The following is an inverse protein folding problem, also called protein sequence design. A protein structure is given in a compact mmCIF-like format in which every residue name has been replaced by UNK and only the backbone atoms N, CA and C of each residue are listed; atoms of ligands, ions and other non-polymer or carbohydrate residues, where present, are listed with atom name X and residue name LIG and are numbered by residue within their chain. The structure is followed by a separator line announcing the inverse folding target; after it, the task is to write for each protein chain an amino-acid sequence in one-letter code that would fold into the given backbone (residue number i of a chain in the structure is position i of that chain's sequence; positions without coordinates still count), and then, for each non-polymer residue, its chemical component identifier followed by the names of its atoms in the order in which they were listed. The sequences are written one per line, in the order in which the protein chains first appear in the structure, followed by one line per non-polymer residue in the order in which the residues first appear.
data_IF_818850139563
#
_entry.id   IF_818850139563
#
_cell.length_a   1.000
_cell.length_b   1.000
_cell.length_c   1.000
_cell.angle_alpha   90.00
_cell.angle_beta   90.00
_cell.angle_gamma   90.00
#
_symmetry.space_group_name_H-M   'P 1'
#
loop_
_entity.id
_entity.type
_entity.pdbx_description
1 polymer ?
#
# COMPACT_ATOMS: atom_id res chain seq x y z
N UNK A 1 0.57 -25.21 16.75
CA UNK A 1 2.23 -25.87 17.43
C UNK A 1 3.24 -25.62 16.34
N UNK A 2 3.48 -24.38 16.18
CA UNK A 2 4.95 -24.54 15.37
C UNK A 2 6.22 -25.01 15.72
N UNK A 3 6.28 -25.96 14.74
CA UNK A 3 7.57 -26.43 14.97
C UNK A 3 8.73 -25.56 15.14
N UNK A 4 9.77 -25.13 16.16
CA UNK A 4 10.64 -24.66 16.33
C UNK A 4 11.83 -25.24 15.23
N UNK A 5 12.47 -24.39 14.08
CA UNK A 5 13.36 -24.64 13.44
C UNK A 5 14.20 -23.88 14.25
N UNK A 6 15.40 -25.17 13.96
CA UNK A 6 16.87 -24.67 15.02
C UNK A 6 17.07 -23.41 14.38
N UNK A 7 17.07 -21.81 15.33
CA UNK A 7 17.30 -20.69 15.22
C UNK A 7 18.47 -20.61 15.80
N UNK A 8 20.06 -20.40 15.25
CA UNK A 8 21.21 -19.82 15.57
C UNK A 8 21.09 -18.93 17.32
N UNK A 9 21.70 -19.37 18.22
CA UNK A 9 21.21 -18.59 19.61
C UNK A 9 22.18 -17.69 19.30
N UNK A 10 23.39 -17.25 18.76
CA UNK A 10 23.70 -15.98 18.16
C UNK A 10 23.31 -15.26 17.30
N UNK A 11 22.60 -13.72 17.89
CA UNK A 11 22.13 -12.55 17.31
C UNK A 11 22.71 -12.51 15.83
N UNK A 12 24.12 -12.45 16.15
CA UNK A 12 24.94 -11.72 14.53
C UNK A 12 25.06 -12.48 13.57
N UNK A 13 24.94 -13.80 13.69
CA UNK A 13 24.75 -14.71 12.82
C UNK A 13 23.42 -14.90 12.21
N UNK A 14 22.30 -14.31 12.85
CA UNK A 14 20.98 -14.91 12.48
C UNK A 14 20.86 -13.14 11.59
N UNK A 15 21.33 -12.52 12.03
CA UNK A 15 21.56 -11.04 10.84
C UNK A 15 21.99 -11.32 9.65
N UNK A 16 22.80 -12.05 9.84
CA UNK A 16 23.56 -12.12 8.53
C UNK A 16 22.65 -12.77 7.85
N UNK A 17 22.46 -14.16 8.29
CA UNK A 17 21.00 -14.89 7.64
C UNK A 17 20.30 -13.95 6.72
N UNK A 18 19.52 -13.37 7.39
CA UNK A 18 18.57 -12.57 7.39
C UNK A 18 18.91 -11.63 6.29
N UNK A 19 19.59 -11.08 6.20
CA UNK A 19 20.06 -10.05 5.21
C UNK A 19 20.71 -10.81 3.69
N UNK A 20 21.70 -11.38 3.68
CA UNK A 20 21.90 -12.46 2.70
C UNK A 20 20.71 -12.70 2.05
N UNK A 21 19.86 -13.86 2.50
CA UNK A 21 18.58 -13.96 2.00
C UNK A 21 17.11 -13.09 1.55
N UNK A 22 17.59 -11.83 2.04
CA UNK A 22 16.67 -10.58 1.66
C UNK A 22 17.71 -9.80 0.52
N UNK A 23 18.50 -9.93 0.37
CA UNK A 23 19.23 -9.20 -0.87
C UNK A 23 19.45 -10.34 -2.32
N UNK A 24 19.37 -11.56 -1.82
CA UNK A 24 19.29 -12.60 -2.56
C UNK A 24 18.07 -12.70 -3.19
N UNK A 25 16.74 -12.21 -2.40
CA UNK A 25 15.14 -12.34 -2.58
C UNK A 25 15.08 -14.03 -2.97
N UNK A 26 15.14 -14.51 -1.79
CA UNK A 26 14.88 -15.66 -1.74
C UNK A 26 14.00 -15.96 -0.46
N UNK A 27 12.88 -16.40 -0.85
CA UNK A 27 11.39 -16.34 -0.15
C UNK A 27 11.44 -16.79 1.66
N UNK A 28 11.23 -15.96 2.76
CA UNK A 28 11.34 -16.60 3.85
C UNK A 28 9.43 -17.47 4.34
N UNK A 29 10.35 -18.41 4.94
CA UNK A 29 9.09 -19.34 5.21
C UNK A 29 8.08 -18.62 6.01
N UNK A 30 6.78 -19.05 6.48
CA UNK A 30 5.77 -18.68 7.68
C UNK A 30 6.47 -18.63 9.05
N UNK A 31 7.37 -19.82 9.06
CA UNK A 31 7.58 -19.78 10.65
C UNK A 31 9.07 -19.01 10.71
N UNK A 32 9.81 -18.30 9.89
CA UNK A 32 10.20 -17.64 10.05
C UNK A 32 9.51 -16.45 9.82
N UNK A 33 8.81 -15.78 9.20
CA UNK A 33 8.05 -14.73 9.28
C UNK A 33 7.34 -14.67 10.45
N UNK A 34 6.68 -15.81 11.34
CA UNK A 34 6.16 -15.65 12.70
C UNK A 34 7.04 -15.41 13.92
N UNK A 35 8.51 -16.25 13.47
CA UNK A 35 9.98 -15.71 14.40
C UNK A 35 10.09 -14.15 14.80
N UNK A 36 10.27 -13.59 13.50
CA UNK A 36 10.56 -12.17 12.93
C UNK A 36 9.62 -11.22 13.56
N UNK A 37 8.23 -11.64 13.76
CA UNK A 37 6.67 -10.89 13.94
C UNK A 37 6.89 -11.27 15.26
N UNK A 38 7.10 -12.24 15.84
CA UNK A 38 6.26 -12.62 17.51
C UNK A 38 7.91 -12.40 18.65
N UNK A 39 8.84 -12.81 18.32
CA UNK A 39 9.88 -13.39 18.78
C UNK A 39 11.08 -12.45 18.76
N UNK A 40 11.05 -11.94 18.09
CA UNK A 40 12.33 -10.56 17.75
C UNK A 40 11.64 -9.45 18.04
N UNK A 41 12.40 -8.90 19.25
CA UNK A 41 12.13 -7.04 19.48
C UNK A 41 12.18 -6.23 18.49
N UNK A 42 11.37 -5.67 18.42
CA UNK A 42 10.75 -4.49 17.60
C UNK A 42 12.18 -3.85 17.14
N UNK A 43 13.44 -3.00 18.01
CA UNK A 43 14.51 -2.24 17.53
C UNK A 43 15.19 -3.12 17.13
N UNK A 44 15.58 -4.58 17.20
CA UNK A 44 16.55 -5.03 16.10
C UNK A 44 15.76 -5.03 14.93
N UNK A 45 14.05 -5.91 14.75
CA UNK A 45 13.83 -5.65 13.57
C UNK A 45 13.52 -4.49 12.93
N UNK A 46 13.86 -3.56 13.70
CA UNK A 46 13.93 -1.81 12.79
C UNK A 46 14.81 -1.74 12.25
N UNK A 47 16.02 -2.22 13.00
CA UNK A 47 17.51 -2.02 12.92
C UNK A 47 17.99 -2.77 11.58
N UNK A 48 17.44 -4.16 11.44
CA UNK A 48 17.63 -4.77 10.16
C UNK A 48 16.75 -4.10 8.83
N UNK A 49 16.05 -4.15 9.28
CA UNK A 49 14.36 -3.32 7.90
C UNK A 49 15.69 -1.65 7.18
N UNK A 50 16.05 -1.05 8.55
CA UNK A 50 16.47 0.40 8.51
C UNK A 50 17.78 0.21 7.16
N UNK A 51 19.00 -1.42 8.08
CA UNK A 51 20.19 -1.39 7.38
C UNK A 51 19.63 -1.55 5.50
N UNK A 52 18.90 -2.47 5.64
CA UNK A 52 18.24 -2.87 4.48
C UNK A 52 18.19 -1.88 3.15
N UNK A 53 17.32 -0.95 4.08
CA UNK A 53 16.84 -0.15 3.42
C UNK A 53 18.16 1.30 3.11
N UNK A 54 18.67 1.52 3.62
CA UNK A 54 20.46 1.99 3.84
C UNK A 54 21.13 1.58 2.56
N UNK A 55 20.85 0.30 2.30
CA UNK A 55 21.86 -0.40 1.70
C UNK A 55 21.22 -0.19 -0.04
N UNK A 56 20.38 0.05 0.08
CA UNK A 56 19.63 0.20 -1.05
C UNK A 56 19.42 1.72 -1.58
N UNK A 57 19.15 2.52 -0.85
CA UNK A 57 18.44 4.04 -1.16
C UNK A 57 19.66 5.23 -0.43
N UNK A 58 20.22 4.67 0.59
CA UNK A 58 21.05 5.60 1.17
C UNK A 58 19.78 6.59 2.08
N UNK A 59 19.95 7.75 2.31
CA UNK A 59 18.90 8.49 2.55
C UNK A 59 18.26 9.14 1.77
N UNK A 60 17.90 8.68 0.69
CA UNK A 60 16.99 9.42 -0.56
C UNK A 60 15.54 9.34 0.16
N UNK A 61 14.97 10.34 0.17
CA UNK A 61 12.92 9.83 0.23
C UNK A 61 12.72 10.42 -1.23
N UNK A 62 11.89 9.58 -1.78
CA UNK A 62 11.09 9.77 -3.18
C UNK A 62 9.68 10.29 -2.41
N UNK A 63 9.42 12.05 -2.86
CA UNK A 63 7.99 12.49 -2.65
C UNK A 63 7.21 12.24 -3.67
N UNK A 64 6.01 11.73 -3.65
CA UNK A 64 5.10 11.87 -4.36
C UNK A 64 3.86 12.81 -4.13
N UNK A 65 3.44 13.24 -4.62
CA UNK A 65 2.21 14.60 -4.79
C UNK A 65 0.88 13.72 -5.16
N UNK A 66 -0.32 13.39 -4.44
CA UNK A 66 -1.15 13.23 -4.13
C UNK A 66 -2.57 14.20 -4.43
N UNK A 67 -3.64 14.07 -5.55
CA UNK A 67 -4.57 14.82 -5.66
C UNK A 67 -5.36 14.01 -5.56
N UNK A 68 -6.30 14.11 -4.65
CA UNK A 68 -7.62 13.44 -4.48
C UNK A 68 -8.81 14.05 -5.10
N UNK A 69 -8.92 13.58 -6.43
CA UNK A 69 -9.65 13.96 -7.41
C UNK A 69 -11.01 14.00 -7.64
N UNK A 70 -11.87 12.90 -7.11
CA UNK A 70 -12.92 12.78 -6.95
C UNK A 70 -13.02 12.03 -5.05
N UNK A 71 -14.43 12.10 -4.35
CA UNK A 71 -14.66 11.59 -3.08
C UNK A 71 -16.09 10.31 -3.37
N UNK A 72 -16.65 10.57 -4.84
CA UNK A 72 -17.43 9.87 -5.40
C UNK A 72 -17.06 8.45 -5.46
N UNK A 73 -17.97 7.63 -4.46
CA UNK A 73 -17.25 6.05 -5.03
C UNK A 73 -18.97 5.00 -4.93
N UNK A 74 -18.67 4.20 -5.98
CA UNK A 74 -19.82 3.39 -5.87
C UNK A 74 -19.72 1.85 -5.04
N UNK A 75 -18.72 1.57 -4.38
CA UNK A 75 -18.10 0.77 -3.30
C UNK A 75 -19.19 1.02 -1.87
N UNK A 76 -18.59 -0.12 -1.32
CA UNK A 76 -19.51 0.25 -0.06
C UNK A 76 -18.56 -0.39 1.23
N UNK A 77 -17.61 -0.06 0.96
CA UNK A 77 -16.38 -0.81 1.79
C UNK A 77 -16.68 -0.39 3.19
N UNK A 78 -16.32 -1.42 4.05
CA UNK A 78 -16.97 -1.28 5.63
C UNK A 78 -16.33 -0.05 6.40
N UNK A 79 -15.22 -0.23 6.20
CA UNK A 79 -13.95 0.47 6.39
C UNK A 79 -14.20 2.10 6.16
N UNK A 80 -14.80 2.49 5.44
CA UNK A 80 -14.00 3.20 4.62
C UNK A 80 -15.21 4.96 4.65
N UNK A 81 -14.40 5.95 5.19
CA UNK A 81 -15.35 6.90 4.82
C UNK A 81 -15.96 7.77 3.22
N UNK A 82 -15.33 7.35 2.51
CA UNK A 82 -16.21 7.52 0.87
C UNK A 82 -17.05 6.84 0.65
N UNK A 83 -17.29 5.29 1.08
CA UNK A 83 -18.34 4.59 0.92
C UNK A 83 -19.79 4.92 0.66
N UNK A 84 -20.65 4.19 -0.46
CA UNK A 84 -21.93 4.71 -1.43
C UNK A 84 -22.40 5.32 -0.02
N UNK A 85 -23.04 4.72 0.86
CA UNK A 85 -24.03 4.83 1.60
C UNK A 85 -23.86 6.18 2.73
N UNK A 86 -22.27 7.02 3.11
CA UNK A 86 -22.08 7.86 3.55
C UNK A 86 -22.99 9.05 2.74
N UNK A 87 -23.90 8.88 3.58
CA UNK A 87 -24.86 10.15 3.31
C UNK A 87 -24.53 11.89 3.49
N UNK A 88 -24.28 12.03 5.00
CA UNK A 88 -23.49 13.08 5.24
C UNK A 88 -22.01 13.24 4.78
N UNK A 89 -21.73 12.97 4.25
CA UNK A 89 -20.53 13.04 3.73
C UNK A 89 -21.03 13.92 2.30
N UNK A 90 -20.63 15.54 2.00
CA UNK A 90 -20.39 16.41 1.05
C UNK A 90 -19.33 16.20 -0.06
N UNK A 91 -20.07 15.66 -1.28
CA UNK A 91 -19.43 14.96 -2.33
C UNK A 91 -19.00 15.93 -3.24
N UNK A 92 -17.42 16.00 -3.94
CA UNK A 92 -16.96 16.59 -4.94
C UNK A 92 -16.38 15.56 -5.83
N UNK A 93 -16.48 16.37 -7.19
CA UNK A 93 -15.58 15.85 -8.01
C UNK A 93 -14.90 17.23 -8.72
N UNK A 94 -13.33 17.11 -8.69
CA UNK A 94 -12.71 18.51 -9.58
C UNK A 94 -13.21 17.87 -10.89
N UNK A 95 -12.69 19.30 -11.96
CA UNK A 95 -12.68 19.49 -13.34
C UNK A 95 -11.60 18.92 -13.86
N UNK A 96 -11.35 18.49 -15.51
CA UNK A 96 -10.01 17.69 -15.25
C UNK A 96 -9.16 19.26 -15.65
N UNK A 97 -9.68 20.25 -15.87
CA UNK A 97 -8.81 21.92 -15.74
C UNK A 97 -8.30 21.94 -14.57
N UNK A 98 -9.04 21.98 -13.33
CA UNK A 98 -8.34 22.00 -11.94
C UNK A 98 -7.46 20.82 -11.86
N UNK A 99 -7.92 19.40 -12.06
CA UNK A 99 -6.27 18.86 -12.02
C UNK A 99 -5.36 18.74 -12.38
N UNK A 100 -5.48 19.54 -13.52
CA UNK A 100 -4.21 20.10 -14.37
C UNK A 100 -3.44 21.07 -13.71
N UNK A 101 -4.17 22.23 -13.67
CA UNK A 101 -3.69 23.43 -12.59
C UNK A 101 -2.93 23.13 -11.91
N UNK A 102 -3.50 22.31 -10.78
CA UNK A 102 -2.90 21.80 -9.84
C UNK A 102 -1.49 20.08 -9.82
N UNK A 103 -1.73 19.65 -10.42
CA UNK A 103 -0.43 19.29 -11.21
C UNK A 103 0.50 20.20 -11.72
N UNK A 104 0.44 20.89 -12.43
CA UNK A 104 1.46 21.90 -12.88
C UNK A 104 1.79 22.47 -11.77
N UNK A 105 1.10 22.95 -10.84
CA UNK A 105 1.53 23.88 -9.61
C UNK A 105 2.55 22.72 -8.76
N UNK A 106 2.14 21.27 -8.32
CA UNK A 106 2.94 20.21 -8.08
C UNK A 106 4.45 19.99 -8.98
N UNK A 107 4.31 20.15 -10.43
CA UNK A 107 4.96 19.44 -11.12
C UNK A 107 6.52 21.51 -10.59
N UNK A 108 5.84 22.20 -11.12
CA UNK A 108 6.41 23.81 -10.62
C UNK A 108 7.09 23.39 -8.88
N UNK A 109 6.63 23.22 -8.08
CA UNK A 109 7.47 22.97 -6.93
C UNK A 109 8.68 21.79 -6.90
N UNK A 110 8.52 21.23 -7.92
CA UNK A 110 9.65 20.28 -7.79
C UNK A 110 9.46 18.85 -7.64
N UNK A 111 7.96 18.31 -7.87
CA UNK A 111 7.75 17.04 -7.39
C UNK A 111 7.79 16.60 -8.92
N UNK A 112 8.13 14.98 -8.00
CA UNK A 112 8.62 14.34 -10.28
C UNK A 112 7.96 13.10 -10.00
N UNK A 113 6.83 12.90 -9.15
CA UNK A 113 5.39 12.20 -9.24
C UNK A 113 4.31 12.82 -8.60
N UNK A 114 3.53 12.19 -9.36
CA UNK A 114 1.88 12.85 -9.42
C UNK A 114 1.42 11.72 -9.45
N UNK A 115 0.33 11.57 -8.11
CA UNK A 115 -0.63 10.91 -7.32
C UNK A 115 -1.72 11.05 -7.83
N UNK A 116 -2.77 10.40 -8.79
CA UNK A 116 -4.00 10.42 -8.68
C UNK A 116 -5.01 9.37 -7.75
N UNK A 117 -6.00 9.78 -7.15
CA UNK A 117 -6.38 8.95 -6.35
C UNK A 117 -7.84 9.83 -6.18
N UNK A 118 -9.01 8.67 -6.16
CA UNK A 118 -10.29 9.36 -5.99
C UNK A 118 -10.74 7.45 -5.40
N UNK A 119 -12.00 7.82 -5.25
CA UNK A 119 -13.21 6.53 -5.25
C UNK A 119 -13.47 5.95 -6.70
N UNK A 120 -14.09 5.06 -6.66
CA UNK A 120 -14.63 4.24 -7.89
C UNK A 120 -15.93 4.80 -8.26
N UNK A 121 -15.47 6.05 -9.07
CA UNK A 121 -16.85 7.06 -9.45
C UNK A 121 -16.67 6.79 -10.82
N UNK A 122 -18.05 6.48 -11.41
CA UNK A 122 -18.21 6.04 -12.68
C UNK A 122 -17.98 7.20 -13.62
N UNK A 123 -17.81 8.59 -13.07
CA UNK A 123 -18.09 9.54 -14.28
C UNK A 123 -16.44 9.64 -14.97
N UNK A 124 -15.48 9.19 -14.27
CA UNK A 124 -14.45 9.16 -14.21
C UNK A 124 -13.85 7.83 -15.09
N UNK A 125 -14.19 7.29 -16.01
CA UNK A 125 -14.07 6.25 -16.71
C UNK A 125 -12.41 6.45 -17.33
N UNK A 126 -11.85 5.42 -17.77
CA UNK A 126 -10.91 5.13 -18.33
C UNK A 126 -10.43 5.98 -19.81
N UNK A 127 -11.38 6.39 -20.31
CA UNK A 127 -11.21 7.22 -21.46
C UNK A 127 -11.04 8.85 -21.21
N UNK A 128 -11.94 9.12 -20.33
CA UNK A 128 -12.14 10.69 -19.17
C UNK A 128 -10.43 11.05 -18.58
N UNK A 129 -10.48 9.84 -17.86
CA UNK A 129 -9.11 10.01 -17.11
C UNK A 129 -7.79 10.34 -18.30
N UNK A 130 -7.59 8.97 -19.02
CA UNK A 130 -6.70 9.31 -19.88
C UNK A 130 -6.09 10.25 -20.70
N UNK A 131 -7.54 11.43 -20.43
CA UNK A 131 -7.01 12.86 -20.98
C UNK A 131 -5.98 13.38 -20.37
N UNK A 132 -6.51 13.34 -18.60
CA UNK A 132 -5.73 14.32 -17.89
C UNK A 132 -4.12 13.43 -17.84
N UNK A 133 -4.53 11.92 -17.83
CA UNK A 133 -2.78 11.58 -18.01
C UNK A 133 -2.39 11.81 -18.98
N UNK A 134 -2.64 11.87 -20.05
CA UNK A 134 -1.71 12.24 -20.93
C UNK A 134 -1.36 13.81 -21.09
N UNK A 135 -2.62 14.96 -20.42
CA UNK A 135 -1.70 16.28 -20.28
C UNK A 135 -0.63 16.37 -19.31
N UNK A 136 -0.92 15.54 -18.52
CA UNK A 136 0.25 15.65 -17.00
C UNK A 136 1.26 14.84 -17.61
N UNK A 137 1.41 14.19 -18.36
CA UNK A 137 2.97 13.17 -19.05
C UNK A 137 4.14 14.66 -19.51
N UNK A 138 3.01 15.53 -20.46
CA UNK A 138 3.73 16.73 -20.84
C UNK A 138 4.41 17.41 -20.00
N UNK A 139 4.60 17.28 -18.66
CA UNK A 139 5.37 18.00 -17.76
C UNK A 139 6.33 16.86 -17.35
N UNK A 140 6.93 15.78 -17.77
CA UNK A 140 7.77 15.31 -17.77
C UNK A 140 7.65 14.51 -16.60
N UNK A 141 6.89 14.21 -16.17
CA UNK A 141 6.86 13.34 -14.43
C UNK A 141 5.91 12.47 -14.50
N UNK A 142 5.91 11.38 -13.37
CA UNK A 142 5.75 10.08 -13.39
C UNK A 142 4.20 10.07 -12.89
N UNK A 143 3.49 9.39 -13.51
CA UNK A 143 2.09 9.57 -12.98
C UNK A 143 1.56 8.12 -12.59
N UNK A 144 0.80 8.22 -11.52
CA UNK A 144 0.92 7.38 -10.37
C UNK A 144 -1.05 6.97 -10.73
N UNK A 145 -1.64 5.91 -11.00
CA UNK A 145 -3.13 6.11 -10.02
C UNK A 145 -3.66 5.40 -9.51
N UNK A 146 -4.36 5.42 -8.91
CA UNK A 146 -5.08 5.05 -7.09
C UNK A 146 -6.55 4.88 -7.44
N UNK A 147 -7.24 4.08 -8.23
CA UNK A 147 -8.71 4.74 -8.61
C UNK A 147 -9.18 3.35 -8.75
N UNK A 148 -9.45 2.25 -7.59
CA UNK A 148 -9.87 1.34 -7.58
C UNK A 148 -9.71 0.23 -8.97
N UNK A 149 -10.49 -0.97 -8.76
CA UNK A 149 -10.93 -1.35 -9.07
C UNK A 149 -11.31 -1.29 -10.64
N UNK A 150 -10.58 -2.00 -11.49
CA UNK A 150 -11.15 -1.68 -13.42
C UNK A 150 -11.02 -3.01 -13.80
N UNK A 151 -11.76 -2.64 -15.49
CA UNK A 151 -11.47 -4.31 -16.40
C UNK A 151 -9.83 -4.03 -16.46
N UNK A 152 -9.49 -5.01 -17.45
CA UNK A 152 -8.48 -5.38 -18.09
C UNK A 152 -8.03 -3.82 -19.37
N UNK A 153 -9.08 -4.14 -20.18
CA UNK A 153 -8.88 -3.12 -21.28
C UNK A 153 -8.58 -1.20 -20.36
N UNK A 154 -9.60 -1.15 -19.42
CA UNK A 154 -9.99 0.10 -18.87
C UNK A 154 -8.10 0.47 -18.72
N UNK A 155 -7.28 -0.80 -17.25
CA UNK A 155 -6.26 -0.13 -16.95
C UNK A 155 -5.34 -0.30 -18.57
N UNK A 156 -5.05 -0.75 -19.56
CA UNK A 156 -5.08 -1.05 -20.77
C UNK A 156 -5.18 0.45 -21.47
N UNK A 157 -5.87 0.92 -21.51
CA UNK A 157 -6.42 2.44 -21.93
C UNK A 157 -5.53 3.02 -21.08
N UNK A 158 -5.47 3.27 -19.90
CA UNK A 158 -4.44 4.17 -18.74
C UNK A 158 -3.21 3.91 -18.93
N UNK A 159 -3.00 3.29 -19.51
CA UNK A 159 -1.29 2.74 -19.69
C UNK A 159 -0.74 3.03 -20.84
N UNK A 160 -1.31 3.16 -22.22
CA UNK A 160 -1.03 3.44 -23.50
C UNK A 160 -1.17 5.09 -23.10
N UNK A 161 -2.06 5.81 -22.03
CA UNK A 161 -1.87 6.91 -21.95
C UNK A 161 -1.01 7.83 -21.32
N UNK A 162 0.08 6.87 -20.82
CA UNK A 162 1.44 7.28 -20.03
C UNK A 162 1.87 7.09 -18.65
N UNK A 163 0.19 6.39 -17.84
CA UNK A 163 0.06 5.60 -16.34
C UNK A 163 1.21 4.94 -16.24
N UNK A 164 2.00 5.33 -15.74
CA UNK A 164 3.46 4.33 -14.77
C UNK A 164 3.35 3.84 -14.11
N UNK A 165 2.34 3.93 -12.75
CA UNK A 165 2.18 3.40 -12.08
C UNK A 165 0.62 2.95 -11.09
N UNK A 166 0.47 2.18 -10.68
CA UNK A 166 -1.00 1.64 -9.68
C UNK A 166 -0.99 0.87 -8.88
N UNK A 167 -1.75 1.80 -7.38
CA UNK A 167 -1.75 1.73 -6.38
C UNK A 167 -3.10 0.92 -6.32
N UNK A 168 -3.04 0.09 -5.78
CA UNK A 168 -3.85 -0.99 -5.38
C UNK A 168 -3.98 -1.89 -4.27
N UNK A 169 -3.91 -1.62 -3.11
CA UNK A 169 -4.12 -2.61 -2.09
C UNK A 169 -5.01 -3.59 -2.07
N UNK A 170 -4.39 -4.70 -1.47
CA UNK A 170 -5.00 -6.02 -1.16
C UNK A 170 -6.01 -6.00 -0.26
N UNK A 171 -5.69 -5.24 0.87
CA UNK A 171 -6.31 -4.67 2.09
C UNK A 171 -6.00 -6.12 3.18
N UNK A 172 -6.71 -6.97 2.62
CA UNK A 172 -6.06 -8.01 3.04
C UNK A 172 -6.52 -9.51 2.88
N UNK A 173 -5.27 -11.00 2.94
CA UNK A 173 -6.14 -11.86 1.42
C UNK A 173 -6.46 -12.98 2.29
N UNK A 174 -6.92 -12.54 3.76
CA UNK A 174 -8.12 -13.57 4.26
C UNK A 174 -9.52 -13.35 3.53
N UNK A 175 -9.84 -14.25 2.76
CA UNK A 175 -10.98 -14.47 2.10
C UNK A 175 -12.03 -14.05 2.68
N UNK A 176 -12.78 -15.03 3.74
CA UNK A 176 -13.63 -14.32 4.65
C UNK A 176 -13.61 -12.61 4.80
N UNK A 177 -12.56 -12.53 6.02
CA UNK A 177 -12.58 -11.20 6.18
C UNK A 177 -12.69 -10.13 4.95
N UNK A 178 -11.97 -10.06 4.21
CA UNK A 178 -11.92 -9.27 2.82
C UNK A 178 -13.88 -9.74 2.07
N UNK A 179 -14.20 -10.19 2.33
CA UNK A 179 -15.52 -10.44 1.42
C UNK A 179 -16.49 -9.55 2.66
N UNK A 180 -16.42 -9.90 3.78
CA UNK A 180 -17.15 -8.84 5.05
C UNK A 180 -16.84 -8.00 4.86
N UNK A 181 -15.37 -6.90 4.43
CA UNK A 181 -15.27 -5.61 4.55
C UNK A 181 -15.04 -5.02 3.24
N UNK A 182 -15.47 -5.51 2.24
CA UNK A 182 -15.70 -5.12 0.67
C UNK A 182 -16.56 -6.18 -0.01
N UNK A 183 -17.96 -5.95 0.12
CA UNK A 183 -19.14 -6.56 -0.40
C UNK A 183 -19.79 -6.09 -1.60
N UNK A 184 -18.99 -5.45 -2.44
CA UNK A 184 -19.10 -5.34 -3.61
C UNK A 184 -17.83 -5.98 -4.57
N UNK A 185 -17.12 -6.60 -4.24
CA UNK A 185 -16.05 -6.92 -4.72
C UNK A 185 -15.40 -8.65 -4.27
N UNK A 186 -14.80 -9.09 -4.88
CA UNK A 186 -14.43 -10.24 -4.32
C UNK A 186 -12.71 -10.59 -4.17
N UNK A 187 -12.36 -11.68 -2.99
CA UNK A 187 -10.32 -11.60 -2.99
C UNK A 187 -10.09 -11.71 -4.30
N UNK A 188 -10.60 -13.21 -5.07
CA UNK A 188 -10.01 -13.45 -6.74
C UNK A 188 -9.77 -12.71 -7.17
N UNK A 189 -10.85 -11.24 -7.42
CA UNK A 189 -10.71 -10.51 -8.91
C UNK A 189 -9.90 -9.34 -8.25
N UNK A 190 -9.77 -8.99 -6.85
CA UNK A 190 -8.58 -7.66 -6.10
C UNK A 190 -7.28 -8.95 -6.68
N UNK A 191 -7.21 -9.67 -6.37
CA UNK A 191 -6.07 -10.24 -6.80
C UNK A 191 -5.38 -10.49 -8.52
N UNK A 192 -6.23 -11.19 -9.52
CA UNK A 192 -6.65 -10.74 -10.48
C UNK A 192 -6.33 -9.14 -11.05
N UNK A 193 -6.82 -8.33 -10.67
CA UNK A 193 -6.25 -6.84 -11.20
C UNK A 193 -5.04 -6.47 -10.97
N UNK A 194 -4.41 -7.25 -9.76
CA UNK A 194 -3.24 -6.79 -9.24
C UNK A 194 -2.09 -7.65 -10.23
N UNK A 195 -2.63 -8.58 -10.94
CA UNK A 195 -1.87 -9.46 -12.15
C UNK A 195 -1.67 -8.80 -13.62
N UNK A 196 -3.12 -8.61 -13.57
CA UNK A 196 -3.30 -7.67 -14.80
C UNK A 196 -2.88 -6.46 -15.27
N UNK A 197 -2.69 -5.67 -13.66
CA UNK A 197 -1.30 -4.27 -13.74
C UNK A 197 -0.01 -4.71 -14.05
N UNK A 198 0.44 -5.66 -13.25
CA UNK A 198 1.70 -6.74 -13.84
C UNK A 198 1.62 -6.71 -15.50
N UNK A 199 0.83 -7.48 -16.04
CA UNK A 199 0.98 -7.95 -17.19
C UNK A 199 0.91 -6.95 -18.54
N UNK A 200 0.51 -5.57 -17.81
CA UNK A 200 0.51 -4.03 -18.60
C UNK A 200 1.85 -3.54 -18.13
N UNK A 201 2.46 -4.17 -17.38
CA UNK A 201 4.24 -3.28 -17.26
C UNK A 201 4.07 -1.95 -16.19
N UNK A 202 2.81 -1.80 -15.27
CA UNK A 202 2.73 -1.10 -14.54
C UNK A 202 3.78 -1.38 -13.37
N UNK A 203 4.05 -0.04 -12.98
CA UNK A 203 5.12 -0.48 -12.07
C UNK A 203 3.83 -0.48 -10.78
N UNK A 204 3.60 -1.50 -9.57
CA UNK A 204 2.55 -2.09 -9.19
C UNK A 204 2.61 -1.88 -7.82
N UNK A 205 1.85 -0.93 -7.15
CA UNK A 205 1.62 -0.99 -5.82
C UNK A 205 0.43 -1.85 -4.56
N UNK A 206 0.58 -2.63 -3.92
CA UNK A 206 0.14 -3.33 -2.78
C UNK A 206 0.21 -2.76 -1.65
N UNK A 207 -0.58 -4.11 -0.78
CA UNK A 207 -0.41 -3.53 0.87
C UNK A 207 -1.71 -3.71 1.55
N UNK A 208 -1.09 -3.95 3.22
CA UNK A 208 -2.80 -4.11 3.58
C UNK A 208 -3.25 -3.36 4.74
N UNK A 209 -4.08 -3.29 5.06
CA UNK A 209 -4.63 -2.61 6.19
C UNK A 209 -4.65 -3.17 7.91
N UNK A 210 -3.75 -2.68 8.84
CA UNK A 210 -3.21 -3.39 10.29
C UNK A 210 -4.56 -3.14 10.87
N UNK A 211 -4.75 -4.08 11.76
CA UNK A 211 -5.73 -3.59 12.98
C UNK A 211 -7.25 -3.57 12.64
N UNK A 212 -7.23 -4.42 11.22
CA UNK A 212 -9.05 -4.59 10.78
C UNK A 212 -9.54 -5.27 11.67
N UNK A 213 -11.27 -4.89 11.97
CA UNK A 213 -11.85 -5.89 13.01
C UNK A 213 -11.75 -7.82 12.57
N UNK A 214 -11.50 -8.78 13.37
CA UNK A 214 -11.26 -10.02 13.22
C UNK A 214 -10.00 -10.63 12.42
N UNK A 215 -9.06 -9.39 12.09
CA UNK A 215 -7.74 -9.85 11.25
C UNK A 215 -6.82 -10.37 12.70
N UNK A 216 -6.04 -11.64 12.22
CA UNK A 216 -5.13 -11.87 13.08
C UNK A 216 -3.83 -12.17 12.63
N UNK A 217 -2.85 -12.26 13.41
CA UNK A 217 -0.97 -12.25 13.01
C UNK A 217 -1.01 -13.03 12.05
N UNK A 218 -1.45 -14.66 12.13
CA UNK A 218 -1.43 -15.09 10.75
C UNK A 218 -2.02 -14.94 9.50
N UNK A 219 -3.20 -13.73 9.79
CA UNK A 219 -3.26 -13.00 8.09
C UNK A 219 -2.39 -12.33 7.70
N UNK A 220 -1.78 -11.57 8.39
CA UNK A 220 -0.69 -10.57 8.47
C UNK A 220 0.45 -11.22 8.02
N UNK A 221 0.70 -12.76 8.50
CA UNK A 221 1.74 -13.29 8.22
C UNK A 221 1.11 -13.71 6.37
N UNK A 222 -0.13 -14.25 6.51
CA UNK A 222 -0.16 -14.55 4.96
C UNK A 222 -0.26 -13.41 3.66
N UNK A 223 -0.67 -11.98 4.17
CA UNK A 223 -0.40 -11.28 3.85
C UNK A 223 1.07 -10.57 2.98
N UNK A 224 1.99 -10.99 3.77
CA UNK A 224 3.89 -11.13 4.01
C UNK A 224 3.48 -12.12 2.80
N UNK A 225 3.51 -13.04 3.06
CA UNK A 225 3.26 -14.27 2.20
C UNK A 225 3.25 -14.07 0.85
N UNK A 226 1.67 -13.45 0.37
CA UNK A 226 1.42 -13.29 -0.61
C UNK A 226 1.80 -12.36 -1.40
N UNK A 227 2.76 -11.07 -0.81
CA UNK A 227 3.36 -9.84 -1.32
C UNK A 227 5.06 -10.45 -1.68
N UNK A 228 5.41 -11.73 -1.31
CA UNK A 228 6.78 -12.05 -1.65
C UNK A 228 6.18 -13.17 -3.15
N UNK A 229 4.83 -13.32 -3.15
CA UNK A 229 4.66 -13.79 -4.76
C UNK A 229 4.64 -13.43 -5.43
N UNK A 230 3.34 -12.09 -5.45
CA UNK A 230 3.08 -10.74 -6.09
C UNK A 230 4.47 -10.26 -6.42
N UNK A 231 5.49 -10.19 -5.80
CA UNK A 231 6.75 -8.93 -5.90
C UNK A 231 6.20 -7.70 -6.44
N UNK A 232 5.47 -6.87 -5.83
CA UNK A 232 5.33 -5.62 -6.35
C UNK A 232 6.27 -4.53 -5.97
N UNK A 233 5.90 -3.30 -6.99
CA UNK A 233 7.16 -2.35 -6.57
C UNK A 233 7.20 -1.39 -5.88
N UNK A 234 5.98 -1.38 -5.24
CA UNK A 234 5.59 -0.65 -4.02
C UNK A 234 4.68 -1.57 -3.28
N UNK A 235 4.95 -1.17 -1.97
CA UNK A 235 4.38 -1.40 -0.40
C UNK A 235 3.63 -0.77 0.67
N UNK A 236 2.60 -0.14 0.65
CA UNK A 236 2.02 0.71 1.84
C UNK A 236 1.09 0.06 2.89
N UNK A 237 1.43 0.20 4.06
CA UNK A 237 0.79 -0.26 5.24
C UNK A 237 0.40 1.16 6.11
N UNK A 238 -0.70 0.74 6.53
CA UNK A 238 -1.45 1.81 7.21
C UNK A 238 -2.34 1.14 8.65
N UNK A 239 -2.34 1.49 9.71
CA UNK A 239 -3.14 1.58 10.56
C UNK A 239 -4.82 1.34 10.25
N UNK A 240 -5.86 0.75 10.65
CA UNK A 240 -7.23 0.71 10.30
C UNK A 240 -7.34 2.12 11.49
N UNK A 241 -7.90 2.81 10.58
CA UNK A 241 -8.88 4.19 11.71
C UNK A 241 -10.29 4.27 10.99
N UNK A 242 -11.02 3.91 12.35
CA UNK A 242 -12.33 4.00 12.38
C UNK A 242 -13.00 5.38 12.10
N UNK A 243 -13.51 4.98 11.08
CA UNK A 243 -14.80 6.38 10.76
C UNK A 243 -15.89 6.24 11.15
N UNK A 244 -15.95 7.39 11.67
CA UNK A 244 -17.71 8.14 12.58
C UNK A 244 -19.01 7.63 12.16
N UNK A 245 -18.65 7.47 10.70
CA UNK A 245 -19.96 7.36 9.72
C UNK A 245 -19.86 6.17 8.77
N UNK A 246 -19.50 5.23 9.14
CA UNK A 246 -19.05 3.46 9.10
C UNK A 246 -19.81 2.87 9.87
N UNK A 247 -20.10 1.62 9.23
CA UNK A 247 -20.20 0.26 10.26
C UNK A 247 -19.04 -0.07 11.22
N UNK A 248 -17.93 0.22 10.78
CA UNK A 248 -16.91 -0.23 11.64
C UNK A 248 -16.62 1.30 12.77
N UNK A 249 -17.42 2.17 13.16
CA UNK A 249 -16.70 3.15 13.66
C UNK A 249 -16.81 3.01 15.40
N UNK A 250 -17.43 1.82 16.13
CA UNK A 250 -16.98 1.56 17.40
C UNK A 250 -15.86 0.65 17.56
N UNK A 251 -14.83 0.50 16.70
CA UNK A 251 -14.34 -0.62 16.79
C UNK A 251 -12.48 0.17 17.17
N UNK A 252 -11.43 -0.45 17.42
CA UNK A 252 -10.54 0.43 17.81
C UNK A 252 -9.63 0.54 16.42
N UNK A 253 -9.01 1.67 16.74
CA UNK A 253 -7.45 1.89 16.01
C UNK A 253 -6.97 0.68 15.95
N UNK A 254 -6.48 0.43 14.36
CA UNK A 254 -5.18 -0.68 14.56
C UNK A 254 -3.57 0.20 15.26
N UNK A 255 -2.74 -0.94 15.85
CA UNK A 255 -1.87 -0.88 16.44
C UNK A 255 -0.91 -0.04 15.67
N UNK A 256 -0.09 1.19 16.13
CA UNK A 256 0.31 1.29 15.22
C UNK A 256 2.08 1.09 15.09
N UNK A 257 2.77 0.67 16.39
CA UNK A 257 3.72 -0.52 16.31
C UNK A 257 3.79 -1.96 15.63
N UNK A 258 2.44 -2.25 15.57
CA UNK A 258 2.15 -3.90 14.80
C UNK A 258 2.61 -3.02 13.37
N UNK A 259 2.27 -2.14 12.92
CA UNK A 259 2.60 -1.44 11.26
C UNK A 259 3.67 -1.37 10.93
N UNK A 260 4.33 -0.74 11.97
CA UNK A 260 5.64 -0.78 11.60
C UNK A 260 6.77 -2.07 11.83
N UNK A 261 5.97 -3.09 12.69
CA UNK A 261 6.53 -4.38 12.35
C UNK A 261 6.47 -4.84 11.19
N UNK A 262 5.22 -4.80 10.41
CA UNK A 262 4.77 -5.24 8.64
C UNK A 262 5.67 -4.46 8.11
N UNK A 263 5.65 -3.21 8.55
CA UNK A 263 6.53 -2.10 7.49
C UNK A 263 8.18 -2.98 7.40
N UNK A 264 8.84 -3.10 8.57
CA UNK A 264 9.97 -3.90 8.59
C UNK A 264 10.10 -5.31 8.39
N UNK A 265 9.34 -5.71 8.28
CA UNK A 265 8.94 -7.18 7.57
C UNK A 265 9.10 -6.94 6.21
N UNK A 266 7.97 -6.37 5.68
CA UNK A 266 7.80 -5.87 4.23
C UNK A 266 9.50 -5.32 3.60
N UNK A 267 9.76 -4.78 3.96
CA UNK A 267 11.56 -4.30 3.59
C UNK A 267 12.19 -5.75 3.73
N UNK A 268 12.39 -6.55 4.72
CA UNK A 268 12.93 -7.41 4.91
C UNK A 268 12.21 -8.43 3.73
N UNK A 269 11.73 -8.64 3.50
CA UNK A 269 10.97 -9.58 2.24
C UNK A 269 11.14 -9.25 0.56
N UNK A 270 11.36 -7.75 0.76
CA UNK A 270 11.08 -7.01 -0.65
C UNK A 270 12.35 -5.91 -0.34
N UNK A 271 12.98 -5.75 -0.66
CA UNK A 271 14.44 -5.01 -0.28
C UNK A 271 14.68 -4.08 -1.11
N UNK A 272 13.94 -4.43 -2.74
CA UNK A 272 13.95 -3.12 -3.24
C UNK A 272 12.72 -2.38 -3.72
N UNK A 273 11.63 -2.78 -2.81
CA UNK A 273 10.22 -2.19 -2.75
C UNK A 273 10.36 -0.55 -2.32
N UNK A 274 8.81 0.37 -3.13
CA UNK A 274 9.17 1.79 -2.57
C UNK A 274 7.92 1.46 -1.43
N UNK A 275 8.32 1.59 -0.07
CA UNK A 275 7.63 1.71 1.23
C UNK A 275 7.13 3.14 1.77
N UNK A 276 5.93 3.57 1.38
CA UNK A 276 5.57 4.66 1.63
C UNK A 276 5.51 4.96 3.67
N UNK A 277 5.86 5.91 3.97
CA UNK A 277 5.76 6.49 5.33
C UNK A 277 4.15 6.41 5.44
N UNK A 278 2.65 6.26 5.61
CA UNK A 278 2.10 6.57 4.96
C UNK A 278 0.91 7.41 5.96
N UNK A 279 -0.01 8.42 5.75
CA UNK A 279 -0.67 9.90 6.27
C UNK A 279 -0.93 9.03 7.48
N UNK A 280 -1.71 7.85 7.09
CA UNK A 280 -2.61 7.40 8.49
C UNK A 280 -1.80 6.89 9.57
N UNK A 281 -0.77 6.92 9.85
CA UNK A 281 0.39 6.87 10.80
C UNK A 281 0.48 8.11 11.80
N UNK A 282 0.54 9.08 10.70
CA UNK A 282 0.78 10.29 11.52
C UNK A 282 -0.59 11.23 11.92
N UNK A 283 -1.59 10.52 11.23
CA UNK A 283 -3.09 10.97 11.76
C UNK A 283 -3.15 10.40 13.32
N UNK A 284 -2.51 9.08 13.67
CA UNK A 284 -2.61 8.28 15.25
C UNK A 284 -1.55 9.22 15.83
N UNK A 285 -0.14 9.75 15.56
CA UNK A 285 0.55 9.84 15.97
C UNK A 285 1.53 10.94 15.30
N UNK A 286 2.17 11.90 14.79
CA UNK A 286 3.17 11.96 13.84
C UNK A 286 4.58 11.33 14.10
N UNK A 287 4.56 10.80 15.61
CA UNK A 287 6.36 9.91 15.50
C UNK A 287 5.97 9.12 14.98
N UNK A 288 4.43 8.07 14.77
CA UNK A 288 4.80 6.86 13.71
C UNK A 288 5.32 6.87 12.63
N UNK A 289 4.95 7.97 12.24
CA UNK A 289 5.54 8.59 10.66
C UNK A 289 6.94 8.46 10.28
N UNK A 290 7.69 9.90 11.37
CA UNK A 290 9.09 9.40 11.61
C UNK A 290 9.78 8.03 11.74
N UNK A 291 9.19 7.20 12.46
CA UNK A 291 9.62 5.72 13.10
C UNK A 291 9.47 5.25 11.96
N UNK A 292 8.52 5.07 10.71
CA UNK A 292 8.55 4.02 9.54
C UNK A 292 9.63 5.02 8.88
N UNK A 293 9.92 5.35 8.96
CA UNK A 293 11.30 5.82 8.12
C UNK A 293 12.62 4.61 8.64
N UNK A 294 12.67 4.43 9.89
CA UNK A 294 13.52 3.92 10.39
C UNK A 294 13.35 2.52 10.82
N UNK A 295 12.06 2.53 10.03
CA UNK A 295 11.87 1.03 9.92
C UNK A 295 11.44 0.59 8.35
N UNK A 296 11.94 0.74 7.74
CA UNK A 296 12.66 0.60 6.51
C UNK A 296 11.45 0.99 5.33
N UNK A 297 10.46 2.35 5.42
CA UNK A 297 10.11 3.21 4.62
C UNK A 297 10.82 3.43 3.55
#
# INVERSE_FOLDING_TARGET
MYKKLPIPKSTNFLEERILEKSFKGIKFSREELAYLLYELDSESLYALADKIRKEQRGNLVFLRAIIEFSNYCRNNCLYCGIRRDNKELKRYRMEEKEILAEAEKLVLKGFKTIVLQSGEDPLWDAKRLSKVVKEIKKFGVAVTLSVGELDYKDYAILREAGADRYLLKHETIDKKLFSWLKPDTTLEKRIRCLFWLKELEYEVGAGCIIGLPGQTLDSLIDDLLFLQELKPDMVGHGPFIPHPKTPLAGFPYGNPELVLKIVALTRIILPYANIPATTALGVINPVYRIKAFYAGA
#
